data_IF_203378101117
#
_entry.id   IF_203378101117
#
_cell.length_a   1.000
_cell.length_b   1.000
_cell.length_c   1.000
_cell.angle_alpha   90.00
_cell.angle_beta   90.00
_cell.angle_gamma   90.00
#
_symmetry.space_group_name_H-M   'P 1'
#
loop_
_entity.id
_entity.type
_entity.pdbx_description
1 polymer ?
#
# COMPACT_ATOMS: atom_id res chain seq x y z
N UNK A 1 -18.17 -10.33 -16.44
CA UNK A 1 -18.46 -8.74 -15.54
C UNK A 1 -19.06 -7.79 -16.26
N UNK A 2 -19.72 -6.78 -15.93
CA UNK A 2 -20.19 -5.86 -16.84
C UNK A 2 -18.84 -4.93 -16.44
N UNK A 3 -19.13 -4.25 -17.71
CA UNK A 3 -17.68 -2.89 -18.12
C UNK A 3 -18.06 -1.57 -17.46
N UNK A 4 -17.24 -1.37 -16.33
CA UNK A 4 -17.54 0.13 -15.61
C UNK A 4 -15.99 0.90 -15.90
N UNK A 5 -16.40 2.05 -16.22
CA UNK A 5 -15.04 3.01 -15.74
C UNK A 5 -14.35 2.92 -14.67
N UNK A 6 -12.94 2.93 -14.43
CA UNK A 6 -12.75 3.02 -12.90
C UNK A 6 -11.88 4.40 -12.55
N UNK A 7 -11.55 4.39 -11.89
CA UNK A 7 -10.22 5.82 -11.32
C UNK A 7 -8.92 4.76 -11.27
N UNK A 8 -7.62 5.00 -11.84
CA UNK A 8 -6.14 4.55 -11.22
C UNK A 8 -6.78 4.33 -9.89
N UNK A 9 -6.89 4.63 -8.90
CA UNK A 9 -7.23 4.17 -7.13
C UNK A 9 -8.18 2.85 -7.22
N UNK A 10 -9.48 2.94 -7.64
CA UNK A 10 -10.45 2.50 -8.12
C UNK A 10 -10.13 0.83 -8.53
N UNK A 11 -9.09 1.01 -9.43
CA UNK A 11 -8.50 -0.37 -10.63
C UNK A 11 -7.32 -0.97 -9.62
N UNK A 12 -6.88 -0.41 -9.03
CA UNK A 12 -5.79 -0.67 -7.83
C UNK A 12 -6.62 -1.54 -6.64
N UNK A 13 -7.55 -1.07 -5.98
CA UNK A 13 -8.21 -1.32 -4.96
C UNK A 13 -9.16 -2.89 -5.60
N UNK A 14 -9.36 -2.68 -6.88
CA UNK A 14 -10.29 -3.96 -7.92
C UNK A 14 -9.20 -4.84 -7.82
N UNK A 15 -8.02 -4.62 -8.28
CA UNK A 15 -7.04 -5.63 -8.51
C UNK A 15 -6.19 -6.49 -6.96
N UNK A 16 -6.55 -5.56 -6.23
CA UNK A 16 -5.93 -6.10 -4.78
C UNK A 16 -7.30 -6.90 -4.35
N UNK A 17 -8.24 -6.89 -4.29
CA UNK A 17 -9.67 -7.83 -4.33
C UNK A 17 -9.25 -8.95 -5.25
N UNK A 18 -9.21 -9.03 -6.63
CA UNK A 18 -9.23 -10.12 -7.18
C UNK A 18 -7.76 -10.47 -7.22
N UNK A 19 -6.90 -10.18 -6.72
CA UNK A 19 -5.68 -10.83 -6.55
C UNK A 19 -5.58 -11.72 -4.78
N UNK A 20 -7.08 -11.90 -4.26
CA UNK A 20 -6.83 -12.61 -2.98
C UNK A 20 -6.26 -11.48 -1.62
N UNK A 21 -5.83 -10.09 -1.87
CA UNK A 21 -5.32 -9.98 -0.30
C UNK A 21 -6.14 -9.39 0.67
N UNK A 22 -5.93 -9.95 1.89
CA UNK A 22 -6.77 -10.45 2.96
C UNK A 22 -6.32 -9.36 3.74
N UNK A 23 -5.56 -8.44 3.63
CA UNK A 23 -4.93 -7.39 4.88
C UNK A 23 -4.55 -6.07 3.68
N UNK A 24 -4.97 -5.10 4.29
CA UNK A 24 -4.56 -3.78 4.02
C UNK A 24 -4.12 -2.54 4.89
N UNK A 25 -3.02 -2.61 5.42
CA UNK A 25 -2.96 -1.41 6.47
C UNK A 25 -2.57 -0.03 6.16
N UNK A 26 -2.50 0.85 5.98
CA UNK A 26 -2.06 2.08 5.39
C UNK A 26 -2.16 2.82 6.07
N UNK A 27 -1.69 4.59 5.92
CA UNK A 27 -1.77 5.56 6.51
C UNK A 27 -2.04 6.60 5.51
N UNK A 28 -3.20 7.59 6.24
CA UNK A 28 -3.66 8.97 5.17
C UNK A 28 -2.33 9.54 4.35
N UNK A 29 -2.35 9.28 2.72
CA UNK A 29 -1.55 10.42 2.23
C UNK A 29 -2.08 10.39 0.54
N UNK A 30 -2.41 11.99 0.17
CA UNK A 30 -2.99 12.14 -0.93
C UNK A 30 -2.04 12.07 -2.22
N UNK A 31 -2.24 11.24 -2.91
CA UNK A 31 -3.21 10.47 -3.72
C UNK A 31 -3.53 9.17 -3.25
N UNK A 32 -2.40 8.41 -2.28
CA UNK A 32 -2.63 6.85 -2.43
C UNK A 32 -3.80 6.87 -1.39
N UNK A 33 -4.64 7.72 -0.43
CA UNK A 33 -5.31 6.83 0.60
C UNK A 33 -6.67 6.76 -0.13
N UNK A 34 -7.02 7.52 -1.36
CA UNK A 34 -8.20 6.24 -2.66
C UNK A 34 -7.95 5.42 -2.28
N UNK A 35 -6.96 4.86 -2.50
CA UNK A 35 -6.95 2.94 -2.93
C UNK A 35 -7.35 2.64 -1.56
N UNK A 36 -7.11 2.49 -0.64
CA UNK A 36 -7.68 1.88 0.68
C UNK A 36 -8.85 2.45 1.18
N UNK A 37 -9.62 4.10 0.36
CA UNK A 37 -10.66 4.10 1.23
C UNK A 37 -11.88 3.08 -0.44
N UNK A 38 -11.37 3.03 -1.28
CA UNK A 38 -11.98 2.23 -2.49
C UNK A 38 -11.80 0.56 -1.97
N UNK A 39 -10.68 -0.02 -1.62
CA UNK A 39 -10.85 -0.93 -0.61
C UNK A 39 -12.00 -1.32 0.71
N UNK A 40 -12.61 -0.29 1.82
CA UNK A 40 -13.17 -0.81 2.08
C UNK A 40 -14.73 -0.99 1.94
N UNK A 41 -15.11 -1.26 0.48
CA UNK A 41 -16.35 -1.72 0.09
C UNK A 41 -16.08 -3.47 -0.62
N UNK A 42 -14.70 -3.98 -0.30
CA UNK A 42 -14.45 -5.46 -0.26
C UNK A 42 -14.21 -6.07 1.36
N UNK A 43 -15.37 -6.54 1.86
CA UNK A 43 -15.56 -7.12 3.37
C UNK A 43 -15.05 -8.06 3.43
N UNK A 44 -14.06 -8.68 2.34
CA UNK A 44 -13.51 -9.90 2.36
C UNK A 44 -11.96 -9.50 2.63
N UNK A 45 -11.62 -8.09 2.70
CA UNK A 45 -10.26 -7.55 2.94
C UNK A 45 -10.48 -6.50 4.53
N UNK A 46 -9.57 -7.15 5.27
CA UNK A 46 -9.07 -6.40 6.65
C UNK A 46 -8.75 -5.57 6.35
N UNK A 47 -9.24 -4.28 6.44
CA UNK A 47 -8.91 -2.63 5.85
C UNK A 47 -8.45 -1.89 7.50
N UNK A 48 -7.38 -1.17 7.52
CA UNK A 48 -7.28 -0.43 8.38
C UNK A 48 -6.24 0.97 8.10
N UNK A 49 -6.69 2.16 8.81
CA UNK A 49 -5.44 3.29 9.17
C UNK A 49 -4.79 2.94 10.53
N UNK A 50 -3.19 2.30 10.08
CA UNK A 50 -2.48 2.39 10.82
C UNK A 50 -2.12 3.77 11.81
N UNK A 51 -1.25 3.81 12.72
CA UNK A 51 -0.81 5.25 13.47
C UNK A 51 0.28 6.24 12.21
N UNK A 52 0.71 5.35 11.66
CA UNK A 52 1.80 6.06 10.58
C UNK A 52 2.31 4.65 9.53
N UNK A 53 3.09 5.29 8.45
CA UNK A 53 3.58 4.69 7.84
C UNK A 53 4.47 3.08 7.90
N UNK A 54 5.35 3.64 8.73
CA UNK A 54 5.74 2.47 9.48
C UNK A 54 5.11 1.43 9.87
N UNK A 55 4.25 1.54 11.00
CA UNK A 55 3.27 0.40 11.40
C UNK A 55 2.05 -0.06 10.81
N UNK A 56 1.95 0.78 9.46
CA UNK A 56 1.32 0.73 8.55
C UNK A 56 1.89 -0.91 7.63
N UNK A 57 3.43 -0.45 7.06
CA UNK A 57 4.31 -1.17 6.39
C UNK A 57 4.11 -2.88 7.35
N UNK A 58 5.17 -2.54 8.91
CA UNK A 58 5.20 -3.60 9.61
C UNK A 58 3.64 -4.34 9.58
N UNK A 59 2.66 -4.09 9.53
CA UNK A 59 1.55 -5.23 9.79
C UNK A 59 1.41 -5.70 8.52
N UNK A 60 1.22 -5.06 7.26
CA UNK A 60 1.22 -5.73 6.13
C UNK A 60 2.69 -6.46 6.28
N UNK A 61 3.50 -6.61 6.48
CA UNK A 61 4.97 -7.50 6.45
C UNK A 61 4.46 -8.40 7.68
N UNK A 62 3.94 -8.48 8.67
CA UNK A 62 3.74 -9.54 9.46
C UNK A 62 2.34 -10.65 8.87
N UNK A 63 1.16 -9.89 8.38
CA UNK A 63 0.33 -10.86 7.63
C UNK A 63 0.97 -11.70 6.39
N UNK A 64 1.77 -11.20 5.91
CA UNK A 64 2.51 -11.88 4.24
C UNK A 64 3.31 -13.00 5.51
N UNK A 65 4.38 -12.28 6.90
CA UNK A 65 5.02 -13.55 7.13
C UNK A 65 3.69 -14.85 7.68
N UNK A 66 2.41 -14.43 8.03
CA UNK A 66 1.39 -15.27 8.45
C UNK A 66 0.81 -15.97 7.40
N UNK A 67 1.10 -15.59 5.99
CA UNK A 67 0.80 -16.42 5.11
C UNK A 67 -0.54 -15.74 4.32
N UNK A 68 -0.89 -14.29 4.82
CA UNK A 68 -2.00 -14.03 4.00
C UNK A 68 -1.22 -12.86 3.22
N UNK A 69 -1.97 -12.89 1.62
CA UNK A 69 -1.56 -11.63 0.75
C UNK A 69 -1.85 -10.27 1.65
N UNK A 70 -0.71 -9.43 1.76
CA UNK A 70 -1.18 -8.30 2.31
C UNK A 70 -1.11 -6.97 1.58
N UNK A 71 -0.95 -5.53 1.34
CA UNK A 71 -1.12 -4.39 0.55
C UNK A 71 -0.98 -3.28 1.56
N UNK A 72 0.56 -2.37 1.63
CA UNK A 72 0.02 -1.23 1.78
C UNK A 72 -0.05 0.30 0.77
N UNK A 73 -0.06 1.35 1.00
CA UNK A 73 -0.82 2.26 0.03
C UNK A 73 -0.22 3.67 0.84
N UNK A 74 0.85 4.16 0.38
CA UNK A 74 1.50 5.64 0.72
C UNK A 74 1.81 6.34 -0.35
N UNK A 75 2.18 7.30 -0.07
CA UNK A 75 3.43 7.97 -1.29
C UNK A 75 4.55 7.69 -0.80
N UNK A 76 5.38 8.67 -1.64
CA UNK A 76 7.11 8.25 -1.89
C UNK A 76 7.48 8.42 -0.80
N UNK A 77 7.35 9.91 0.43
CA UNK A 77 7.55 10.36 1.49
C UNK A 77 7.06 9.52 2.45
N UNK A 78 5.85 8.79 2.63
CA UNK A 78 5.36 8.14 3.97
C UNK A 78 6.79 6.85 3.62
N UNK A 79 6.84 6.06 2.13
CA UNK A 79 8.14 5.15 1.88
C UNK A 79 9.11 5.55 2.65
N UNK A 80 9.91 6.84 2.48
CA UNK A 80 10.89 6.79 3.25
C UNK A 80 10.46 6.86 5.12
N UNK A 81 9.65 7.01 5.22
CA UNK A 81 9.31 6.53 6.95
C UNK A 81 9.23 5.35 7.26
N UNK A 82 8.68 4.45 6.36
CA UNK A 82 8.75 2.73 6.36
C UNK A 82 10.00 2.49 5.52
N UNK A 83 10.77 2.91 5.41
CA UNK A 83 12.48 2.90 4.43
C UNK A 83 13.00 1.39 5.45
N UNK A 84 12.95 2.07 7.11
CA UNK A 84 13.54 0.96 8.35
C UNK A 84 13.03 -0.49 7.94
N UNK A 85 11.90 -0.72 8.10
CA UNK A 85 10.94 -1.84 7.99
C UNK A 85 11.32 -2.47 6.57
N UNK A 86 11.14 -1.81 5.78
CA UNK A 86 11.05 -1.84 3.72
C UNK A 86 12.53 -2.67 3.77
N UNK A 87 13.58 -2.09 4.22
CA UNK A 87 15.19 -2.67 3.96
C UNK A 87 15.76 -3.85 4.99
N UNK A 88 14.85 -3.62 6.21
CA UNK A 88 14.59 -5.34 6.98
C UNK A 88 14.22 -6.56 5.94
N UNK A 89 12.86 -5.68 5.81
CA UNK A 89 12.27 -7.12 4.83
C UNK A 89 12.71 -8.00 3.60
N UNK A 90 13.80 -6.99 3.20
CA UNK A 90 14.77 -7.81 2.03
C UNK A 90 15.33 -8.80 2.03
N UNK A 91 15.83 -8.84 3.63
CA UNK A 91 16.35 -10.10 4.04
C UNK A 91 15.49 -11.12 4.63
N UNK A 92 14.25 -11.00 5.18
CA UNK A 92 13.61 -11.77 6.10
C UNK A 92 12.61 -12.52 4.43
N UNK A 93 12.56 -11.80 3.68
CA UNK A 93 11.56 -12.14 2.45
C UNK A 93 9.89 -12.38 2.74
N UNK A 94 8.97 -13.14 2.30
CA UNK A 94 7.74 -13.12 2.62
C UNK A 94 7.25 -14.26 2.35
N UNK A 95 6.25 -15.04 2.96
CA UNK A 95 5.81 -16.43 3.48
C UNK A 95 4.35 -16.39 1.79
N UNK A 96 3.87 -14.80 2.02
CA UNK A 96 2.52 -14.62 1.02
C UNK A 96 3.02 -13.50 0.37
N UNK A 97 2.33 -13.25 -0.99
CA UNK A 97 2.23 -11.91 -1.51
C UNK A 97 2.40 -10.86 -0.66
N UNK A 98 3.49 -9.70 -0.96
CA UNK A 98 3.46 -8.22 0.04
C UNK A 98 3.51 -7.20 -1.23
N UNK A 99 2.27 -6.51 -1.46
CA UNK A 99 2.69 -5.41 -2.14
C UNK A 99 2.51 -4.13 -1.39
N UNK A 100 3.45 -3.32 -1.97
CA UNK A 100 3.70 -2.27 -1.70
C UNK A 100 3.56 -1.03 -2.33
N UNK A 101 2.46 0.10 -2.59
CA UNK A 101 1.76 0.56 -3.81
C UNK A 101 2.22 2.12 -2.68
N UNK A 102 2.85 2.58 -3.98
CA UNK A 102 3.79 4.22 -3.90
C UNK A 102 3.10 5.03 -4.97
N UNK A 103 2.53 6.01 -4.44
CA UNK A 103 1.97 7.26 -4.97
C UNK A 103 3.25 8.26 -5.34
N UNK A 104 3.80 8.10 -6.42
CA UNK A 104 4.62 9.58 -6.28
C UNK A 104 3.90 10.83 -6.62
N UNK A 105 4.68 11.91 -6.17
CA UNK A 105 3.84 13.28 -6.03
C UNK A 105 4.59 13.89 -7.59
N UNK A 106 4.66 13.98 -8.71
CA UNK A 106 5.58 14.76 -9.73
C UNK A 106 4.89 16.09 -9.65
N UNK A 107 6.06 16.69 -9.82
CA UNK A 107 6.05 18.70 -9.50
C UNK A 107 5.73 18.70 -8.24
N UNK A 108 5.39 18.03 -7.20
CA UNK A 108 5.35 18.13 -5.66
C UNK A 108 4.07 19.02 -5.67
N UNK A 109 2.71 18.64 -5.40
CA UNK A 109 1.52 19.45 -6.03
C UNK A 109 1.27 19.84 -4.74
N UNK A 110 1.64 18.48 -3.23
CA UNK A 110 1.08 17.88 -2.31
C UNK A 110 2.33 17.76 -1.11
N UNK A 111 3.25 17.53 -1.63
CA UNK A 111 4.42 17.41 -0.89
C UNK A 111 5.61 18.38 -0.71
N UNK A 112 6.83 18.16 0.15
CA UNK A 112 7.84 18.80 0.50
C UNK A 112 8.83 18.64 -0.61
N UNK A 113 8.75 17.62 -1.69
CA UNK A 113 10.00 17.51 -2.95
C UNK A 113 9.29 16.55 -3.51
N UNK A 114 10.17 16.04 -4.51
CA UNK A 114 9.87 15.35 -5.49
C UNK A 114 10.95 14.47 -5.61
N UNK A 115 10.44 13.07 -5.18
CA UNK A 115 11.29 11.96 -5.30
C UNK A 115 11.01 11.24 -6.25
N UNK A 116 12.08 10.33 -6.77
CA UNK A 116 12.14 9.19 -7.46
C UNK A 116 11.44 8.03 -6.61
N UNK A 117 10.68 7.14 -6.25
CA UNK A 117 10.95 5.92 -5.57
C UNK A 117 10.96 4.85 -5.55
N UNK A 118 11.54 4.68 -6.99
CA UNK A 118 12.35 3.51 -7.87
C UNK A 118 13.72 2.93 -7.12
N UNK A 119 14.33 4.04 -6.89
CA UNK A 119 15.39 4.14 -6.07
C UNK A 119 15.40 2.99 -4.59
N UNK A 120 14.37 2.48 -3.97
CA UNK A 120 13.92 1.86 -3.32
C UNK A 120 13.85 0.09 -3.83
N UNK A 121 13.83 0.39 -5.25
CA UNK A 121 13.65 -1.40 -5.94
C UNK A 121 14.48 -2.01 -6.89
#
# INVERSE_FOLDING_TARGET
>A
MTKCVLSGNAAIARGAYEAGIGVVSSYPGTPSSEITDNIKYFNEIYSEWATNEKVALEVAIGSSLAGTRSMTCMKHVGLNVASDPLMTLSYTGVNAGLVVVVADDPNMFSSQNEQDSRHYA
#
